data_IF_695697034344
#
_entry.id   IF_695697034344
#
_cell.length_a   1.000
_cell.length_b   1.000
_cell.length_c   1.000
_cell.angle_alpha   90.00
_cell.angle_beta   90.00
_cell.angle_gamma   90.00
#
_symmetry.space_group_name_H-M   'P 1'
#
loop_
_entity.id
_entity.type
_entity.pdbx_description
1 polymer ?
#
# COMPACT_ATOMS: atom_id res chain seq x y z
N UNK A 1 -26.05 67.92 8.85
CA UNK A 1 -26.55 67.08 9.18
C UNK A 1 -26.77 65.37 8.59
N UNK A 2 -25.91 65.07 9.92
CA UNK A 2 -25.40 63.22 10.18
C UNK A 2 -25.18 62.54 8.85
N UNK A 3 -24.43 61.74 9.04
CA UNK A 3 -23.80 60.45 9.59
C UNK A 3 -24.24 59.29 8.93
N UNK A 4 -22.96 58.60 8.67
CA UNK A 4 -22.95 57.47 8.96
C UNK A 4 -21.64 57.10 9.17
N UNK A 5 -21.21 56.19 10.06
CA UNK A 5 -20.42 55.73 10.68
C UNK A 5 -20.19 54.48 10.54
N UNK A 6 -18.43 53.77 9.98
CA UNK A 6 -18.59 51.89 10.12
C UNK A 6 -16.90 51.96 10.01
N UNK A 7 -16.18 52.20 10.98
CA UNK A 7 -14.86 51.53 11.48
C UNK A 7 -15.00 50.25 11.74
N UNK A 8 -14.51 49.04 11.14
CA UNK A 8 -14.06 47.92 11.76
C UNK A 8 -12.59 47.00 11.27
N UNK A 9 -12.44 47.78 11.47
CA UNK A 9 -11.14 46.46 12.73
C UNK A 9 -10.06 45.84 11.45
N UNK A 10 -9.03 45.81 11.40
CA UNK A 10 -7.94 45.36 10.90
C UNK A 10 -8.63 43.87 11.73
N UNK A 11 -7.89 42.73 11.03
CA UNK A 11 -7.66 41.40 11.54
C UNK A 11 -6.93 40.39 9.95
N UNK A 12 -5.22 41.07 10.52
CA UNK A 12 -4.28 39.94 11.73
C UNK A 12 -4.46 38.94 11.95
N UNK A 13 -3.24 38.54 11.01
CA UNK A 13 -3.04 36.64 11.23
C UNK A 13 -3.11 35.41 9.96
N UNK A 14 -1.75 35.77 9.33
CA UNK A 14 -1.11 35.19 8.60
C UNK A 14 -1.38 33.40 8.71
N UNK A 15 -1.10 32.57 8.00
CA UNK A 15 -0.04 31.46 7.45
C UNK A 15 -0.17 31.33 6.44
N UNK A 16 1.17 31.18 6.10
CA UNK A 16 1.63 30.05 4.55
C UNK A 16 1.81 28.84 5.12
N UNK A 17 0.95 28.13 3.89
CA UNK A 17 1.08 26.75 3.62
C UNK A 17 1.72 26.62 2.54
N UNK A 18 2.99 26.45 1.97
CA UNK A 18 4.02 25.80 2.97
C UNK A 18 3.44 24.34 2.50
N UNK A 19 3.81 23.88 1.30
CA UNK A 19 4.38 22.29 1.06
C UNK A 19 3.46 20.97 1.19
N UNK A 20 2.36 20.80 -0.02
CA UNK A 20 2.06 19.83 0.26
C UNK A 20 2.98 19.15 -0.94
N UNK A 21 3.71 19.09 0.56
CA UNK A 21 5.03 17.62 -0.08
C UNK A 21 3.84 16.68 -0.36
N UNK A 22 4.05 16.07 -1.94
CA UNK A 22 4.18 14.11 -2.05
C UNK A 22 4.43 13.70 -0.67
N UNK A 23 3.82 13.33 -0.13
CA UNK A 23 4.01 12.31 1.17
C UNK A 23 5.21 11.85 1.33
N UNK A 24 5.99 12.67 1.92
CA UNK A 24 7.52 10.81 1.54
C UNK A 24 7.05 10.03 2.54
N UNK A 25 7.14 9.26 1.75
CA UNK A 25 7.24 7.40 2.57
C UNK A 25 8.21 7.54 4.06
N UNK A 26 7.47 8.38 4.72
CA UNK A 26 8.78 8.29 5.89
C UNK A 26 8.59 6.89 6.21
N UNK A 27 9.89 6.23 6.48
CA UNK A 27 9.49 5.14 7.10
C UNK A 27 8.67 4.98 8.62
N UNK A 28 7.69 4.17 7.79
CA UNK A 28 6.94 4.44 9.12
C UNK A 28 7.59 3.20 9.96
N UNK A 29 7.74 3.57 11.00
CA UNK A 29 8.26 2.68 12.31
C UNK A 29 7.80 0.97 12.44
N UNK A 30 8.63 0.13 12.83
CA UNK A 30 8.04 -1.25 12.86
C UNK A 30 6.77 -1.09 12.93
N UNK A 31 5.84 -2.29 11.89
CA UNK A 31 4.52 -2.33 12.15
C UNK A 31 3.69 -2.51 13.24
N UNK A 32 2.75 -2.78 13.75
CA UNK A 32 2.06 -2.65 14.89
C UNK A 32 1.94 -4.43 15.47
N UNK A 33 1.75 -4.84 13.90
CA UNK A 33 1.98 -6.63 14.07
C UNK A 33 2.37 -6.59 12.93
N UNK A 34 2.60 -8.08 12.37
CA UNK A 34 3.13 -8.36 11.30
C UNK A 34 2.45 -9.88 11.05
N UNK A 35 1.67 -10.12 9.83
CA UNK A 35 1.49 -11.49 9.65
C UNK A 35 2.10 -12.11 8.31
N UNK A 36 1.78 -13.49 8.28
CA UNK A 36 2.72 -14.43 7.39
C UNK A 36 2.14 -14.01 5.94
N UNK A 37 3.26 -13.56 5.45
CA UNK A 37 2.54 -13.29 3.59
C UNK A 37 3.01 -14.89 2.88
N UNK A 38 4.16 -15.45 3.17
CA UNK A 38 5.22 -16.50 2.11
C UNK A 38 6.11 -17.27 2.59
N UNK A 39 6.03 -18.57 2.14
CA UNK A 39 7.63 -18.80 2.76
C UNK A 39 8.43 -18.95 0.86
N UNK A 40 9.74 -18.96 1.95
CA UNK A 40 10.70 -19.19 0.73
C UNK A 40 11.05 -19.98 0.05
N UNK A 41 11.09 -20.04 -1.27
CA UNK A 41 11.37 -21.32 -2.28
C UNK A 41 13.01 -21.19 -2.47
N UNK A 42 13.62 -20.29 -3.03
CA UNK A 42 14.86 -20.21 -4.06
C UNK A 42 15.81 -18.72 -3.68
N UNK A 43 16.86 -18.23 -4.29
CA UNK A 43 16.66 -17.21 -4.36
C UNK A 43 17.01 -16.98 -5.76
N UNK A 44 16.81 -15.70 -6.46
CA UNK A 44 17.11 -15.44 -7.92
C UNK A 44 17.27 -14.05 -7.78
N UNK A 45 18.54 -13.91 -8.66
CA UNK A 45 19.29 -12.57 -9.09
C UNK A 45 19.89 -11.79 -7.92
N UNK A 46 19.91 -12.18 -6.60
CA UNK A 46 19.63 -11.81 -5.20
C UNK A 46 18.62 -11.53 -4.93
N UNK A 47 17.36 -11.87 -4.78
CA UNK A 47 16.11 -11.41 -4.57
C UNK A 47 15.75 -12.82 -4.59
N UNK A 48 14.93 -12.66 -3.28
CA UNK A 48 13.71 -13.71 -2.70
C UNK A 48 12.77 -14.00 -3.36
N UNK A 49 12.87 -15.14 -3.79
CA UNK A 49 11.47 -15.69 -3.91
C UNK A 49 10.64 -16.68 -3.78
N UNK A 50 9.45 -15.99 -2.92
CA UNK A 50 8.62 -16.30 -1.76
C UNK A 50 6.93 -17.49 -2.74
N UNK A 51 6.63 -18.14 -2.15
CA UNK A 51 5.49 -18.64 -2.62
C UNK A 51 4.31 -18.45 -1.42
N UNK A 52 3.42 -17.66 -1.71
CA UNK A 52 2.54 -16.56 -0.99
C UNK A 52 1.66 -17.86 -0.31
N UNK A 53 1.56 -17.78 0.84
CA UNK A 53 1.00 -18.37 1.93
C UNK A 53 -0.39 -17.57 2.55
N UNK A 54 -0.67 -16.18 2.14
CA UNK A 54 -1.97 -15.68 2.70
C UNK A 54 -2.81 -15.82 1.80
N UNK A 55 -3.94 -15.96 1.71
CA UNK A 55 -5.26 -15.52 1.17
C UNK A 55 -5.08 -14.43 0.33
N UNK A 56 -4.80 -13.05 0.70
CA UNK A 56 -4.41 -12.05 0.12
C UNK A 56 -3.41 -11.60 -0.72
N UNK A 57 -3.56 -10.77 -1.80
CA UNK A 57 -2.29 -10.79 -2.67
C UNK A 57 -1.39 -8.76 -2.07
N UNK A 58 -0.11 -9.34 -1.72
CA UNK A 58 0.73 -8.36 -1.39
C UNK A 58 0.52 -6.63 -2.26
N UNK A 59 0.77 -5.48 -1.66
CA UNK A 59 0.61 -4.24 -2.61
C UNK A 59 2.41 -4.67 -3.06
N UNK A 60 2.52 -3.94 -4.54
CA UNK A 60 3.76 -3.70 -4.86
C UNK A 60 4.71 -2.87 -3.78
N UNK A 61 5.84 -3.12 -3.92
CA UNK A 61 6.71 -2.46 -2.78
C UNK A 61 6.11 -2.42 -1.49
N UNK A 62 5.06 -2.89 -0.99
CA UNK A 62 5.24 -3.34 0.65
C UNK A 62 6.28 -3.92 1.04
N UNK A 63 6.59 -3.21 2.47
CA UNK A 63 7.61 -3.69 3.37
C UNK A 63 7.66 -4.95 3.41
N UNK A 64 8.76 -5.86 3.37
CA UNK A 64 8.88 -7.47 4.21
C UNK A 64 9.70 -7.46 5.57
N UNK A 65 9.43 -8.26 6.16
CA UNK A 65 9.34 -8.76 7.38
C UNK A 65 10.15 -10.33 8.13
N UNK A 66 10.88 -10.44 8.88
CA UNK A 66 10.89 -11.58 9.50
C UNK A 66 9.84 -11.63 10.41
N UNK A 67 9.56 -12.57 11.67
CA UNK A 67 8.91 -12.86 12.68
C UNK A 67 9.04 -11.68 14.06
N UNK A 68 10.19 -11.57 13.74
CA UNK A 68 10.91 -10.66 15.31
C UNK A 68 10.87 -8.99 14.52
N UNK A 69 9.71 -8.86 13.81
CA UNK A 69 9.68 -7.53 12.72
C UNK A 69 10.84 -6.98 12.11
N UNK A 70 12.33 -7.72 11.94
CA UNK A 70 13.09 -7.01 11.19
C UNK A 70 12.62 -6.97 9.94
N UNK A 71 13.13 -5.54 9.46
CA UNK A 71 12.70 -5.22 8.12
C UNK A 71 13.91 -6.28 6.84
N UNK A 72 13.69 -6.54 5.60
CA UNK A 72 14.54 -7.38 5.02
C UNK A 72 14.16 -7.31 3.51
N UNK A 73 13.27 -6.71 3.26
CA UNK A 73 13.11 -6.26 1.79
C UNK A 73 11.73 -5.79 1.70
N UNK A 74 11.35 -5.48 0.44
CA UNK A 74 10.24 -5.43 -0.37
C UNK A 74 9.33 -6.05 -1.45
N UNK A 75 8.41 -6.28 -1.47
CA UNK A 75 7.79 -6.72 -2.64
C UNK A 75 7.95 -6.39 -3.67
N UNK A 76 8.64 -6.95 -4.91
CA UNK A 76 9.10 -6.49 -6.30
C UNK A 76 8.03 -7.09 -7.70
N UNK A 77 8.20 -8.04 -7.29
CA UNK A 77 7.20 -8.75 -8.65
C UNK A 77 6.52 -9.80 -8.18
N UNK A 78 4.90 -9.71 -8.49
CA UNK A 78 4.10 -10.79 -7.77
C UNK A 78 3.39 -11.51 -9.46
N UNK A 79 3.89 -12.97 -9.58
CA UNK A 79 3.72 -14.07 -10.58
C UNK A 79 3.15 -15.33 -10.35
N UNK A 80 3.15 -15.90 -11.38
CA UNK A 80 2.21 -17.54 -10.80
C UNK A 80 0.88 -17.41 -11.60
N UNK A 81 -0.10 -18.72 -11.08
CA UNK A 81 -1.18 -19.36 -10.90
C UNK A 81 -1.90 -18.21 -10.08
N UNK A 82 -3.37 -17.88 -9.85
CA UNK A 82 -3.96 -17.49 -9.06
C UNK A 82 -4.36 -17.96 -7.92
N UNK A 83 -4.44 -19.58 -8.24
CA UNK A 83 -4.00 -20.58 -6.83
C UNK A 83 -2.84 -20.63 -6.22
N UNK A 84 -1.43 -19.92 -7.08
CA UNK A 84 -0.21 -20.70 -6.29
C UNK A 84 0.48 -19.30 -6.77
N UNK A 85 0.21 -18.52 -5.90
CA UNK A 85 1.07 -17.08 -6.42
C UNK A 85 2.45 -17.06 -5.87
N UNK A 86 3.77 -16.73 -6.79
CA UNK A 86 4.95 -16.35 -6.08
C UNK A 86 4.72 -14.55 -6.10
N UNK A 87 6.30 -14.21 -5.19
CA UNK A 87 6.90 -13.35 -5.38
C UNK A 87 7.81 -12.80 -5.52
N UNK A 88 8.59 -12.23 -5.93
CA UNK A 88 9.75 -11.85 -5.46
C UNK A 88 9.81 -11.07 -4.32
N UNK A 89 10.69 -10.44 -3.51
CA UNK A 89 10.96 -9.37 -2.37
C UNK A 89 12.79 -9.17 -3.01
N UNK A 90 12.64 -7.74 -2.79
CA UNK A 90 13.80 -7.14 -3.36
C UNK A 90 14.45 -6.61 -1.90
N UNK A 91 15.48 -7.80 -2.04
CA UNK A 91 16.20 -7.60 -0.75
C UNK A 91 16.73 -5.81 -0.09
N UNK A 92 16.80 -5.31 1.44
CA UNK A 92 17.21 -5.08 1.59
C UNK A 92 19.04 -4.26 2.00
N UNK A 93 19.74 -3.25 1.93
CA UNK A 93 21.17 -3.35 1.94
C UNK A 93 21.42 -4.14 2.83
N UNK A 94 22.90 -4.94 2.61
CA UNK A 94 22.96 -5.97 3.50
C UNK A 94 22.55 -6.90 3.82
N UNK A 95 21.40 -7.55 2.87
CA UNK A 95 21.20 -8.27 3.43
C UNK A 95 20.90 -9.67 1.89
N UNK A 96 21.20 -11.04 2.50
CA UNK A 96 21.39 -11.52 0.86
C UNK A 96 20.38 -12.93 0.88
N UNK A 97 19.51 -12.69 -0.21
CA UNK A 97 19.02 -13.83 -0.80
C UNK A 97 19.17 -15.30 -0.07
N UNK A 98 20.84 -15.62 -0.47
CA UNK A 98 21.10 -16.84 -0.07
C UNK A 98 21.11 -17.25 1.11
N UNK A 99 21.00 -16.23 1.91
CA UNK A 99 21.37 -16.86 3.62
C UNK A 99 19.62 -17.54 3.92
N UNK A 100 18.87 -17.21 3.24
CA UNK A 100 17.25 -17.85 3.77
C UNK A 100 17.24 -19.55 3.33
N UNK A 101 16.50 -20.17 3.44
CA UNK A 101 16.32 -22.16 3.11
C UNK A 101 15.05 -21.95 2.91
N UNK A 102 14.37 -22.91 2.09
CA UNK A 102 13.28 -23.37 1.64
C UNK A 102 12.59 -23.51 3.02
N UNK A 103 11.27 -23.10 2.98
CA UNK A 103 10.57 -23.33 4.39
C UNK A 103 10.87 -21.90 5.43
N UNK A 104 11.75 -21.19 5.60
CA UNK A 104 11.77 -20.12 5.75
C UNK A 104 10.72 -19.33 5.82
N UNK A 105 9.76 -18.05 6.84
CA UNK A 105 8.41 -17.56 6.47
C UNK A 105 9.06 -15.94 6.81
N UNK A 106 8.44 -15.30 5.63
CA UNK A 106 8.53 -14.07 5.71
C UNK A 106 7.27 -13.63 6.18
N UNK A 107 7.22 -12.19 6.27
CA UNK A 107 5.85 -11.56 7.11
C UNK A 107 5.28 -10.60 6.47
N UNK A 108 4.28 -9.41 6.90
CA UNK A 108 3.94 -8.39 6.09
C UNK A 108 3.24 -7.82 7.00
N UNK A 109 3.02 -6.45 7.10
CA UNK A 109 1.96 -5.58 7.72
C UNK A 109 0.49 -5.97 7.18
N UNK A 110 -0.28 -6.44 7.77
CA UNK A 110 -2.13 -6.50 7.16
C UNK A 110 -2.78 -5.25 6.26
N UNK A 111 -2.14 -4.27 6.62
CA UNK A 111 -2.38 -3.16 6.07
C UNK A 111 -2.15 -2.83 4.74
N UNK A 112 -1.03 -4.45 4.43
CA UNK A 112 -0.70 -3.90 3.13
C UNK A 112 -1.08 -5.01 2.22
N UNK A 113 -2.44 -5.85 2.27
CA UNK A 113 -2.60 -6.56 1.53
C UNK A 113 -4.01 -6.16 1.06
N UNK A 114 -4.29 -7.20 -0.18
CA UNK A 114 -5.12 -6.52 -1.31
C UNK A 114 -5.81 -7.99 -1.45
N UNK A 115 -7.69 -8.19 -1.11
CA UNK A 115 -8.30 -9.23 -1.43
C UNK A 115 -8.17 -9.51 -2.61
N UNK A 116 -8.17 -11.26 -3.03
CA UNK A 116 -8.04 -11.61 -4.13
C UNK A 116 -9.02 -11.40 -4.93
N UNK A 117 -9.83 -10.76 -4.55
CA UNK A 117 -11.13 -10.66 -5.84
C UNK A 117 -11.25 -8.99 -6.57
N UNK A 118 -10.32 -8.43 -6.37
CA UNK A 118 -9.40 -7.13 -6.94
C UNK A 118 -8.90 -7.57 -7.87
N UNK A 119 -8.47 -8.72 -8.72
CA UNK A 119 -7.58 -9.09 -9.43
C UNK A 119 -8.54 -10.33 -10.26
N UNK A 120 -9.95 -10.62 -9.60
CA UNK A 120 -10.55 -11.68 -10.78
C UNK A 120 -11.50 -11.19 -11.64
N UNK A 121 -12.03 -11.49 -12.61
CA UNK A 121 -12.82 -10.67 -13.24
C UNK A 121 -14.21 -10.87 -12.07
N UNK A 122 -15.04 -9.39 -12.53
CA UNK A 122 -15.85 -9.12 -12.29
C UNK A 122 -17.02 -9.63 -12.79
N UNK A 123 -18.18 -10.17 -11.88
CA UNK A 123 -19.56 -10.19 -12.76
C UNK A 123 -20.23 -9.32 -13.28
N UNK A 124 -20.87 -9.95 -14.60
CA UNK A 124 -21.56 -8.45 -15.54
C UNK A 124 -22.52 -7.70 -14.36
N UNK A 125 -22.04 -6.84 -14.45
CA UNK A 125 -23.03 -5.37 -14.05
C UNK A 125 -22.61 -5.12 -12.35
N UNK A 126 -21.44 -5.48 -12.00
CA UNK A 126 -21.04 -5.06 -10.55
C UNK A 126 -20.13 -3.79 -10.79
N UNK A 127 -20.63 -2.89 -9.63
CA UNK A 127 -19.97 -1.58 -9.59
C UNK A 127 -18.74 -1.36 -9.56
N UNK A 128 -17.94 -0.76 -10.55
CA UNK A 128 -16.47 -0.78 -10.51
C UNK A 128 -15.61 -0.12 -9.25
N UNK A 129 -14.91 -0.82 -9.10
CA UNK A 129 -14.30 -0.40 -7.27
C UNK A 129 -13.11 1.07 -7.88
N UNK A 130 -13.51 1.96 -8.00
CA UNK A 130 -12.81 2.58 -8.76
C UNK A 130 -13.30 3.80 -9.39
N UNK A 131 -14.16 4.91 -9.19
CA UNK A 131 -14.62 5.96 -9.83
C UNK A 131 -15.50 6.60 -8.64
N UNK A 132 -14.57 7.27 -7.96
CA UNK A 132 -15.09 8.92 -7.77
C UNK A 132 -15.16 9.49 -9.00
N UNK A 133 -16.36 9.81 -9.48
CA UNK A 133 -16.49 10.14 -11.04
C UNK A 133 -17.72 9.50 -11.91
N UNK A 134 -18.68 9.85 -11.51
CA UNK A 134 -19.97 9.63 -12.53
C UNK A 134 -21.51 9.40 -11.79
N UNK A 135 -21.64 10.28 -11.38
CA UNK A 135 -23.28 10.57 -10.71
C UNK A 135 -23.53 11.97 -11.42
N UNK A 136 -24.23 12.40 -12.28
CA UNK A 136 -25.27 11.26 -13.55
C UNK A 136 -25.68 12.55 -13.95
N UNK A 137 -25.64 13.12 -15.31
CA UNK A 137 -26.44 13.77 -16.21
C UNK A 137 -27.97 13.11 -15.87
N UNK A 138 -29.19 13.47 -15.54
CA UNK A 138 -30.34 13.23 -16.04
C UNK A 138 -31.47 13.63 -15.25
N UNK A 139 -32.46 14.89 -15.72
CA UNK A 139 -32.74 15.87 -14.54
C UNK A 139 -34.38 15.97 -14.31
N UNK A 140 -34.49 16.46 -13.48
CA UNK A 140 -36.09 16.67 -13.10
C UNK A 140 -36.63 18.16 -12.97
N UNK A 141 -37.85 18.35 -13.19
CA UNK A 141 -38.33 19.71 -13.53
C UNK A 141 -38.08 20.86 -12.22
N UNK A 142 -38.42 22.22 -12.32
CA UNK A 142 -40.15 22.60 -13.31
C UNK A 142 -38.83 23.86 -13.65
#
# INVERSE_FOLDING_TARGET
MVHDAGDRGGRGGGRGFGGRGRGSFEPQGPPAEVVEAGVFQHPCEGEAVLKLTNTMIPYFNAPIFLENKTLVGKVDEIFGQINNVLLTVKMSQGIQAESYSKGDKFFIDPLKLLPLDRFLPKPKGAPSAGGRGGRGGRGAGR
#
